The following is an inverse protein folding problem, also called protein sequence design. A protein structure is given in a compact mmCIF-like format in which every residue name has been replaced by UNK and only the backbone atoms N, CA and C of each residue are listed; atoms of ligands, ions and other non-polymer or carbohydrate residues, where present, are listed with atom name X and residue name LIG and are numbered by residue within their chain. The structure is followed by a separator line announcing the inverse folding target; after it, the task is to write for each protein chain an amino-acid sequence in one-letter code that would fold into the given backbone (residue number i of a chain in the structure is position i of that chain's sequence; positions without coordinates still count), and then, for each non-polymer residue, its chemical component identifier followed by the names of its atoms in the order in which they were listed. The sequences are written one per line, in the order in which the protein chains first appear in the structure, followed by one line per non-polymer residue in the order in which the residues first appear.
data_IF_218200043524
#
_entry.id   IF_218200043524
#
_cell.length_a   1.000
_cell.length_b   1.000
_cell.length_c   1.000
_cell.angle_alpha   90.00
_cell.angle_beta   90.00
_cell.angle_gamma   90.00
#
_symmetry.space_group_name_H-M   'P 1'
#
loop_
_entity.id
_entity.type
_entity.pdbx_description
1 polymer ?
#
# COMPACT_ATOMS: atom_id res chain seq x y z
N UNK A 1 51.99 -25.42 -17.32
CA UNK A 1 51.28 -26.02 -16.28
C UNK A 1 49.86 -25.38 -16.27
N UNK A 2 48.78 -26.14 -16.44
CA UNK A 2 47.41 -25.86 -15.82
C UNK A 2 46.93 -25.19 -14.62
N UNK A 3 46.46 -24.22 -14.70
CA UNK A 3 45.35 -24.10 -14.11
C UNK A 3 43.54 -23.51 -14.51
N UNK A 4 42.63 -24.03 -14.41
CA UNK A 4 41.47 -24.26 -14.77
C UNK A 4 40.85 -23.88 -13.55
N UNK A 5 39.94 -22.77 -13.65
CA UNK A 5 38.94 -22.56 -12.96
C UNK A 5 37.92 -20.95 -12.89
N UNK A 6 37.15 -21.03 -14.44
CA UNK A 6 35.54 -20.87 -14.71
C UNK A 6 35.00 -21.02 -13.15
N UNK A 7 34.03 -20.46 -13.15
CA UNK A 7 32.83 -19.92 -11.79
C UNK A 7 32.84 -19.57 -10.44
N UNK A 8 33.03 -18.38 -10.11
CA UNK A 8 31.25 -17.60 -9.44
C UNK A 8 30.85 -16.72 -10.13
N UNK A 9 30.08 -16.45 -11.10
CA UNK A 9 29.04 -15.34 -10.88
C UNK A 9 28.05 -15.71 -10.41
N UNK A 10 28.46 -15.62 -9.02
CA UNK A 10 26.97 -15.34 -8.15
C UNK A 10 26.89 -14.33 -7.30
N UNK A 11 26.32 -13.83 -7.70
CA UNK A 11 25.37 -12.37 -6.89
C UNK A 11 24.11 -11.36 -7.26
N UNK A 12 23.46 -12.27 -8.44
CA UNK A 12 23.00 -11.79 -9.10
C UNK A 12 21.01 -12.12 -8.05
N UNK A 13 21.04 -12.88 -7.02
CA UNK A 13 20.01 -13.32 -6.24
C UNK A 13 19.21 -12.35 -4.98
N UNK A 14 19.76 -11.30 -5.36
CA UNK A 14 19.13 -10.41 -3.92
C UNK A 14 17.78 -10.02 -4.59
N UNK A 15 16.88 -10.93 -4.74
CA UNK A 15 15.85 -10.83 -5.06
C UNK A 15 14.86 -10.10 -4.08
N UNK A 16 14.66 -8.66 -3.89
CA UNK A 16 14.53 -7.55 -2.79
C UNK A 16 12.99 -8.32 -2.19
N UNK A 17 13.58 -8.74 -1.19
CA UNK A 17 12.37 -9.48 -0.23
C UNK A 17 10.77 -8.34 0.47
N UNK A 18 10.50 -7.85 -0.73
CA UNK A 18 9.43 -7.11 -0.24
C UNK A 18 8.27 -7.49 -0.66
N UNK A 19 7.93 -9.33 -0.27
CA UNK A 19 6.50 -9.52 -0.68
C UNK A 19 5.56 -9.28 0.10
N UNK A 20 4.75 -8.95 -0.23
CA UNK A 20 3.60 -8.30 0.40
C UNK A 20 2.89 -9.55 1.05
N UNK A 21 2.50 -9.40 2.27
CA UNK A 21 1.41 -10.43 2.62
C UNK A 21 -0.45 -10.13 2.07
N UNK A 22 -1.19 -11.09 2.27
CA UNK A 22 -2.50 -10.50 2.08
C UNK A 22 -2.86 -10.16 3.40
N UNK A 23 -4.01 -9.18 2.91
CA UNK A 23 -5.02 -8.59 4.05
C UNK A 23 -5.42 -9.82 4.92
N UNK A 24 -5.27 -9.51 6.25
CA UNK A 24 -6.41 -10.19 7.41
C UNK A 24 -7.72 -10.35 6.69
N UNK A 25 -8.41 -11.31 7.32
CA UNK A 25 -10.09 -11.32 6.84
C UNK A 25 -10.61 -10.35 7.51
N UNK A 26 -10.47 -9.96 8.52
CA UNK A 26 -10.98 -8.74 9.08
C UNK A 26 -11.14 -7.62 8.89
N UNK A 27 -10.16 -7.40 7.84
CA UNK A 27 -9.71 -5.58 7.27
C UNK A 27 -9.81 -6.13 5.61
N UNK A 28 -10.73 -7.02 5.06
CA UNK A 28 -10.85 -7.57 3.55
C UNK A 28 -11.27 -5.95 3.39
N UNK A 29 -12.25 -5.28 4.06
CA UNK A 29 -12.88 -3.74 3.55
C UNK A 29 -12.14 -3.03 2.87
N UNK A 30 -10.80 -2.74 3.47
CA UNK A 30 -10.00 -2.11 3.01
C UNK A 30 -9.46 -1.87 1.79
N UNK A 31 -9.18 -3.21 1.12
CA UNK A 31 -9.14 -3.93 -0.39
C UNK A 31 -9.83 -2.62 -1.38
N UNK A 32 -9.45 -1.93 -2.08
CA UNK A 32 -10.13 -0.98 -3.21
C UNK A 32 -8.94 0.16 -3.40
N UNK A 33 -9.71 0.43 -4.35
CA UNK A 33 -9.58 2.07 -5.05
C UNK A 33 -10.11 2.88 -4.56
N UNK A 34 -9.65 4.15 -3.72
CA UNK A 34 -10.45 5.22 -2.55
C UNK A 34 -9.34 6.12 -3.38
N UNK A 35 -10.75 7.57 -3.55
CA UNK A 35 -10.79 8.14 -4.29
C UNK A 35 -10.95 9.52 -3.41
N UNK A 36 -10.36 10.39 -3.28
CA UNK A 36 -11.06 12.42 -3.11
C UNK A 36 -10.25 12.73 -3.94
N UNK A 37 -10.92 14.51 -4.26
CA UNK A 37 -10.47 15.43 -5.02
C UNK A 37 -8.93 15.28 -5.75
N UNK A 38 -7.84 15.39 -4.67
CA UNK A 38 -6.59 15.66 -4.48
C UNK A 38 -5.69 14.64 -3.57
N UNK A 39 -6.69 13.30 -3.71
CA UNK A 39 -6.06 12.11 -3.16
C UNK A 39 -6.31 10.90 -3.50
N UNK A 40 -5.37 9.71 -3.78
CA UNK A 40 -5.97 8.80 -4.47
C UNK A 40 -5.03 7.21 -3.57
N UNK A 41 -5.97 6.29 -3.19
CA UNK A 41 -5.10 5.52 -2.58
C UNK A 41 -5.63 3.98 -3.06
N UNK A 42 -4.84 2.79 -3.72
CA UNK A 42 -5.55 1.45 -3.81
C UNK A 42 -4.52 0.85 -2.56
N UNK A 43 -5.52 0.17 -2.00
CA UNK A 43 -4.77 -1.00 -1.81
C UNK A 43 -5.36 -2.49 -1.86
N UNK A 44 -4.70 -3.47 -2.54
CA UNK A 44 -5.44 -4.74 -2.81
C UNK A 44 -5.16 -5.48 -1.68
N UNK A 45 -5.76 -6.54 -1.90
CA UNK A 45 -6.23 -7.70 -1.27
C UNK A 45 -4.60 -8.43 -0.99
N UNK A 46 -3.77 -8.46 -2.00
CA UNK A 46 -2.53 -8.98 -1.41
C UNK A 46 -1.86 -8.15 -0.75
N UNK A 47 -2.11 -7.09 -0.14
CA UNK A 47 -1.16 -6.19 0.64
C UNK A 47 -0.66 -5.08 -0.02
N UNK A 48 -0.49 -5.07 -1.10
CA UNK A 48 0.22 -3.89 -2.07
C UNK A 48 -0.48 -2.47 -1.91
N UNK A 49 -0.03 -1.28 -1.88
CA UNK A 49 -0.71 -0.47 -1.90
C UNK A 49 0.08 0.74 -2.43
N UNK A 50 -0.73 1.69 -2.98
CA UNK A 50 -0.24 2.67 -3.80
C UNK A 50 -1.02 4.35 -3.77
N UNK A 51 0.02 4.93 -3.04
CA UNK A 51 -1.17 6.01 -3.02
C UNK A 51 -0.34 7.49 -3.52
N UNK A 52 -1.28 8.41 -4.14
CA UNK A 52 -0.45 9.74 -4.58
C UNK A 52 -1.76 10.93 -3.76
N UNK A 53 -1.35 11.59 -3.51
CA UNK A 53 -1.98 13.38 -2.75
C UNK A 53 -0.92 14.09 -3.61
N UNK A 54 -1.78 15.44 -3.98
CA UNK A 54 -1.77 16.50 -4.47
C UNK A 54 -1.76 17.64 -3.61
N UNK A 55 -1.05 18.37 -2.49
CA UNK A 55 -1.05 19.01 -1.78
C UNK A 55 -0.02 20.73 -1.88
N UNK A 56 -0.59 21.70 -2.04
CA UNK A 56 0.72 22.66 -2.05
C UNK A 56 1.26 23.14 -3.53
N UNK A 57 1.10 22.94 -4.42
CA UNK A 57 1.62 22.05 -5.69
C UNK A 57 2.74 21.12 -5.57
N UNK A 58 2.52 20.50 -4.93
CA UNK A 58 3.63 19.21 -4.55
C UNK A 58 3.00 18.04 -5.13
N UNK A 59 3.23 16.87 -5.61
CA UNK A 59 2.63 15.61 -5.15
C UNK A 59 3.76 14.94 -4.30
N UNK A 60 2.77 13.99 -3.49
CA UNK A 60 3.53 12.92 -2.66
C UNK A 60 2.95 11.48 -3.19
N UNK A 61 4.08 10.58 -3.32
CA UNK A 61 3.60 8.93 -3.76
C UNK A 61 4.35 8.15 -2.56
N UNK A 62 3.48 7.30 -2.42
CA UNK A 62 3.77 6.29 -1.71
C UNK A 62 3.58 4.80 -2.52
N UNK A 63 4.24 4.20 -2.18
CA UNK A 63 4.12 2.44 -3.42
C UNK A 63 5.09 1.34 -2.60
N UNK A 64 4.53 0.51 -1.78
CA UNK A 64 5.02 -0.73 -1.49
C UNK A 64 3.53 -1.32 -0.50
N UNK A 65 4.55 -2.22 0.22
CA UNK A 65 3.90 -3.65 0.89
C UNK A 65 3.39 -3.19 1.98
N UNK A 66 1.78 -3.05 2.46
CA UNK A 66 1.30 -3.00 3.64
C UNK A 66 2.30 -4.01 5.00
N UNK A 67 2.79 -3.50 5.58
CA UNK A 67 3.64 -4.33 6.85
C UNK A 67 3.08 -4.74 7.67
N UNK A 68 1.74 -3.79 8.54
CA UNK A 68 1.05 -4.38 9.36
C UNK A 68 -0.23 -3.19 9.64
N UNK A 69 -1.27 -3.67 10.04
CA UNK A 69 -2.17 -2.49 11.21
C UNK A 69 -1.99 -2.33 12.27
N UNK A 70 -2.41 -1.29 12.52
CA UNK A 70 -2.31 -0.95 14.28
C UNK A 70 -3.53 -0.12 14.69
N UNK A 71 -5.02 -1.00 14.80
CA UNK A 71 -5.87 -0.95 15.17
C UNK A 71 -6.31 -0.71 13.55
N UNK A 72 -7.31 0.64 13.41
CA UNK A 72 -7.59 1.22 11.97
C UNK A 72 -6.33 1.36 10.96
N UNK A 73 -5.23 1.83 11.67
CA UNK A 73 -4.08 2.68 10.80
C UNK A 73 -3.23 1.65 10.08
N UNK A 74 -2.63 1.70 9.09
CA UNK A 74 -1.74 1.20 8.33
C UNK A 74 -0.35 1.33 8.36
N UNK A 75 0.50 0.65 8.15
CA UNK A 75 1.94 1.07 8.03
C UNK A 75 2.07 0.14 6.64
N UNK A 76 2.90 1.41 5.56
CA UNK A 76 3.41 1.01 4.43
C UNK A 76 4.83 1.39 4.05
N UNK A 77 5.79 0.27 3.64
CA UNK A 77 6.73 0.51 3.53
C UNK A 77 7.99 -1.02 3.23
N UNK A 78 9.16 -0.51 3.64
CA UNK A 78 10.06 -1.84 3.65
C UNK A 78 11.28 -1.48 4.22
N UNK A 79 11.48 -2.18 5.23
CA UNK A 79 12.94 -2.00 5.94
C UNK A 79 12.74 -1.00 7.23
N UNK A 80 13.46 -0.10 6.84
CA UNK A 80 13.36 1.08 8.13
C UNK A 80 12.64 2.11 7.46
N UNK A 81 12.47 2.02 6.65
CA UNK A 81 11.86 3.49 5.34
C UNK A 81 10.11 2.94 5.44
N UNK A 82 8.96 3.76 6.51
CA UNK A 82 7.84 3.23 6.46
C UNK A 82 7.21 5.15 6.61
N UNK A 83 5.95 4.85 6.03
CA UNK A 83 4.65 5.34 6.56
C UNK A 83 3.84 4.83 7.00
N UNK A 84 3.20 5.44 8.18
CA UNK A 84 1.74 5.46 8.65
C UNK A 84 1.04 6.05 8.26
N UNK A 85 -0.63 5.51 7.61
CA UNK A 85 -1.61 6.42 7.53
C UNK A 85 -2.41 5.95 8.88
N UNK A 86 -2.69 7.20 8.90
CA UNK A 86 -3.77 7.64 10.07
C UNK A 86 -5.66 7.31 9.59
N UNK A 87 -5.88 6.22 10.11
CA UNK A 87 -7.22 5.62 9.59
C UNK A 87 -8.45 6.09 10.80
N UNK A 88 -8.82 7.79 10.93
CA UNK A 88 -10.23 7.94 11.52
C UNK A 88 -11.11 7.10 11.65
N UNK A 89 -11.59 6.94 10.33
CA UNK A 89 -12.63 6.52 10.17
C UNK A 89 -12.70 4.87 9.15
N UNK A 90 -12.69 4.15 9.73
CA UNK A 90 -12.74 3.10 9.17
C UNK A 90 -13.56 2.72 7.99
N UNK A 91 -13.48 1.62 6.70
CA UNK A 91 -14.49 1.62 5.37
C UNK A 91 -15.42 0.76 6.23
N UNK A 92 -16.59 1.65 5.70
CA UNK A 92 -17.76 1.56 5.80
C UNK A 92 -18.93 2.05 5.15
N UNK A 93 -20.09 1.61 4.77
CA UNK A 93 -20.94 2.12 4.23
C UNK A 93 -21.96 3.03 4.40
N UNK A 94 -21.94 4.54 3.18
CA UNK A 94 -22.78 5.39 4.06
C UNK A 94 -23.63 5.74 2.40
N UNK A 95 -24.98 5.62 2.50
CA UNK A 95 -25.72 6.11 1.50
C UNK A 95 -25.54 4.84 0.07
N UNK A 96 -24.76 3.64 0.21
CA UNK A 96 -24.73 3.05 -0.71
C UNK A 96 -23.45 3.23 -1.26
N UNK A 97 -22.52 4.06 -0.89
CA UNK A 97 -21.38 3.74 -0.98
C UNK A 97 -20.20 3.95 -0.08
N UNK A 98 -18.67 3.07 -0.73
CA UNK A 98 -17.94 2.76 0.35
C UNK A 98 -17.62 3.95 0.89
N UNK A 99 -17.14 4.25 2.25
CA UNK A 99 -16.65 5.47 2.74
C UNK A 99 -15.54 5.21 3.64
N UNK A 100 -14.32 5.86 3.74
CA UNK A 100 -12.91 5.95 5.10
C UNK A 100 -12.83 7.29 4.77
N UNK A 101 -12.04 7.75 6.40
CA UNK A 101 -11.04 8.86 6.68
C UNK A 101 -10.19 8.61 6.87
N UNK A 102 -9.04 9.38 5.76
CA UNK A 102 -7.67 8.49 6.35
C UNK A 102 -6.26 10.24 5.97
N UNK A 103 -5.76 10.16 7.20
CA UNK A 103 -4.89 11.19 7.02
C UNK A 103 -6.31 12.56 7.16
N UNK A 104 -7.00 12.82 7.51
CA UNK A 104 -8.07 13.71 7.68
C UNK A 104 -8.60 13.78 6.43
N UNK A 105 -9.06 13.13 5.53
CA UNK A 105 -9.41 12.99 3.96
C UNK A 105 -10.85 11.86 4.21
N UNK A 106 -11.87 12.17 3.43
CA UNK A 106 -12.86 11.88 3.54
C UNK A 106 -12.48 10.80 2.02
N UNK A 107 -12.32 9.64 1.66
CA UNK A 107 -12.85 8.59 0.83
C UNK A 107 -13.51 7.97 0.17
N UNK A 108 -14.02 7.94 -0.89
CA UNK A 108 -14.84 7.10 -1.28
C UNK A 108 -14.31 6.39 -2.64
N UNK A 109 -14.67 4.67 -2.38
CA UNK A 109 -14.00 3.40 -3.09
C UNK A 109 -14.99 3.60 -4.41
N UNK A 110 -14.15 3.43 -5.85
CA UNK A 110 -14.33 3.39 -6.89
C UNK A 110 -14.97 1.75 -7.04
N UNK A 111 -16.07 1.94 -7.45
CA UNK A 111 -16.82 -0.19 -8.05
C UNK A 111 -15.74 -0.17 -9.08
N UNK A 112 -15.49 -1.51 -8.91
CA UNK A 112 -15.44 -2.58 -9.74
C UNK A 112 -15.76 -2.05 -10.79
N UNK A 113 -14.53 -1.78 -11.83
CA UNK A 113 -15.10 -1.11 -13.76
C UNK A 113 -15.51 0.39 -13.90
N UNK A 114 -15.27 1.38 -13.02
CA UNK A 114 -15.37 2.58 -13.47
C UNK A 114 -13.94 3.18 -13.42
#
# INVERSE_FOLDING_TARGET
MRNKGMGVLVSCCLLLAACAKPLPPEKAAYAGYWRAQKMALLITAGGNVQYKRMQDGSTTSVNGPLQKFEGDNFVVGVGPVKTTFVVSVPPHQDQGAWKMVVDGVELTRTPPGG
#
